data_IF_345172206039
#
_entry.id   IF_345172206039
#
_cell.length_a   1.000
_cell.length_b   1.000
_cell.length_c   1.000
_cell.angle_alpha   90.00
_cell.angle_beta   90.00
_cell.angle_gamma   90.00
#
_symmetry.space_group_name_H-M   'P 1'
#
loop_
_entity.id
_entity.type
_entity.pdbx_description
1 polymer ?
#
# COMPACT_ATOMS: atom_id res chain seq x y z
N UNK A 1 -45.57 6.67 41.66
CA UNK A 1 -45.39 6.53 40.28
C UNK A 1 -44.58 7.52 39.96
N UNK A 2 -43.10 6.78 40.14
CA UNK A 2 -41.98 7.71 39.62
C UNK A 2 -40.96 7.38 37.97
N UNK A 3 -41.31 8.76 37.40
CA UNK A 3 -40.77 8.72 36.15
C UNK A 3 -39.01 8.99 36.41
N UNK A 4 -38.39 8.01 36.49
CA UNK A 4 -37.11 8.32 36.18
C UNK A 4 -36.50 8.51 34.92
N UNK A 5 -35.92 10.41 34.68
CA UNK A 5 -35.58 10.60 33.54
C UNK A 5 -33.98 10.20 33.70
N UNK A 6 -34.09 9.35 32.13
CA UNK A 6 -32.21 9.06 32.33
C UNK A 6 -32.18 10.20 31.41
N UNK A 7 -31.10 10.90 31.64
CA UNK A 7 -30.38 12.17 31.46
C UNK A 7 -29.31 11.57 30.17
N UNK A 8 -29.14 11.23 29.19
CA UNK A 8 -28.07 10.34 28.52
C UNK A 8 -27.32 11.90 27.89
N UNK A 9 -25.93 11.94 28.52
CA UNK A 9 -24.91 12.43 28.39
C UNK A 9 -24.16 11.98 27.48
N UNK A 10 -24.77 12.29 26.18
CA UNK A 10 -23.67 11.67 25.04
C UNK A 10 -22.06 12.08 25.02
N UNK A 11 -21.39 11.60 25.11
CA UNK A 11 -19.54 12.92 25.46
C UNK A 11 -19.39 12.94 23.99
N UNK A 12 -19.43 14.44 23.80
CA UNK A 12 -19.02 14.64 22.06
C UNK A 12 -17.74 14.26 21.10
N UNK A 13 -16.73 13.83 22.38
CA UNK A 13 -15.44 13.41 22.50
C UNK A 13 -15.16 11.99 21.09
N UNK A 14 -16.31 11.34 21.95
CA UNK A 14 -16.60 9.52 20.95
C UNK A 14 -16.51 10.11 19.68
N UNK A 15 -17.54 11.05 18.98
CA UNK A 15 -17.90 11.26 17.70
C UNK A 15 -16.27 11.87 16.71
N UNK A 16 -16.31 13.02 17.62
CA UNK A 16 -14.81 13.73 17.13
C UNK A 16 -13.52 12.19 17.01
N UNK A 17 -13.36 11.54 17.99
CA UNK A 17 -12.25 10.65 17.56
C UNK A 17 -12.59 9.56 16.23
N UNK A 18 -13.91 9.72 16.16
CA UNK A 18 -14.51 8.13 15.07
C UNK A 18 -14.45 9.14 13.90
N UNK A 19 -14.75 10.13 13.52
CA UNK A 19 -15.09 11.06 12.52
C UNK A 19 -12.97 11.46 12.26
N UNK A 20 -12.64 11.50 13.07
CA UNK A 20 -10.99 11.56 12.68
C UNK A 20 -10.11 10.91 12.21
N UNK A 21 -10.62 9.22 12.59
CA UNK A 21 -9.83 8.28 12.00
C UNK A 21 -10.71 7.57 11.00
N UNK A 22 -11.97 7.81 10.43
CA UNK A 22 -12.42 7.93 8.73
C UNK A 22 -11.59 8.55 8.19
N UNK A 23 -11.30 10.04 8.57
CA UNK A 23 -10.34 10.70 7.27
C UNK A 23 -8.68 10.24 7.25
N UNK A 24 -8.21 9.60 7.79
CA UNK A 24 -6.76 9.31 7.95
C UNK A 24 -6.60 7.85 6.41
N UNK A 25 -8.03 7.22 6.67
CA UNK A 25 -7.75 5.79 5.71
C UNK A 25 -8.35 5.90 4.57
N UNK A 26 -8.72 7.55 3.62
CA UNK A 26 -9.39 7.84 2.94
C UNK A 26 -7.89 8.80 2.30
N UNK A 27 -6.80 9.40 2.89
CA UNK A 27 -5.63 10.11 2.43
C UNK A 27 -4.87 9.32 1.76
N UNK A 28 -4.37 8.06 2.82
CA UNK A 28 -3.68 6.96 2.17
C UNK A 28 -3.82 6.64 0.84
N UNK A 29 -5.47 6.36 0.16
CA UNK A 29 -5.70 6.36 -0.97
C UNK A 29 -5.55 7.32 -2.15
N UNK A 30 -5.56 8.15 -1.76
CA UNK A 30 -4.79 9.16 -2.91
C UNK A 30 -3.36 9.87 -2.88
N UNK A 31 -2.36 8.58 -2.50
CA UNK A 31 -1.19 8.79 -2.93
C UNK A 31 -0.75 9.35 -4.25
N UNK A 32 -0.82 10.56 -4.45
CA UNK A 32 -0.32 11.45 -5.56
C UNK A 32 0.78 10.83 -6.38
N UNK A 33 0.55 10.54 -7.78
CA UNK A 33 1.66 10.19 -8.38
C UNK A 33 2.56 11.23 -8.54
N UNK A 34 3.90 10.55 -8.47
CA UNK A 34 5.41 11.55 -8.52
C UNK A 34 5.62 11.57 -9.69
N UNK A 35 5.88 13.22 -9.56
CA UNK A 35 6.43 13.69 -11.36
C UNK A 35 7.53 13.12 -11.53
N UNK A 36 7.80 13.35 -13.06
CA UNK A 36 9.15 12.75 -13.74
C UNK A 36 10.14 13.37 -12.88
N UNK A 37 10.92 12.06 -12.93
CA UNK A 37 12.37 12.02 -11.83
C UNK A 37 12.02 11.97 -10.31
N UNK A 38 10.81 11.97 -10.09
CA UNK A 38 10.21 11.73 -8.27
C UNK A 38 10.38 10.24 -7.74
N UNK A 39 10.34 10.43 -6.63
CA UNK A 39 10.21 8.94 -5.82
C UNK A 39 8.72 8.24 -5.95
N UNK A 40 8.52 7.41 -6.91
CA UNK A 40 7.37 6.32 -7.15
C UNK A 40 7.62 4.86 -6.24
N UNK A 41 8.55 4.51 -5.16
CA UNK A 41 8.40 3.86 -4.91
C UNK A 41 7.25 2.74 -4.45
N UNK A 42 6.69 3.76 -3.31
CA UNK A 42 5.30 3.43 -2.31
C UNK A 42 3.78 3.87 -3.51
N UNK A 43 4.07 5.24 -3.92
CA UNK A 43 2.98 5.35 -4.95
C UNK A 43 2.71 4.46 -6.54
N UNK A 44 3.87 3.54 -6.63
CA UNK A 44 3.89 2.88 -7.74
C UNK A 44 3.39 3.59 -9.10
N UNK A 45 2.79 5.10 -9.02
CA UNK A 45 2.86 5.87 -10.14
C UNK A 45 3.10 6.79 -10.51
N UNK A 46 3.68 7.49 -11.83
CA UNK A 46 4.18 8.66 -12.77
C UNK A 46 2.90 9.16 -13.09
N UNK A 47 3.11 10.69 -12.68
CA UNK A 47 2.31 11.86 -12.83
C UNK A 47 1.83 11.72 -14.81
N UNK A 48 3.19 11.76 -15.65
CA UNK A 48 3.30 11.50 -17.00
C UNK A 48 3.02 10.41 -17.40
N UNK A 49 2.26 10.11 -18.27
CA UNK A 49 1.53 8.69 -18.83
C UNK A 49 2.69 7.94 -19.73
N UNK A 50 3.95 8.83 -20.45
CA UNK A 50 5.11 8.01 -20.86
C UNK A 50 5.73 8.25 -20.34
N UNK A 51 5.85 8.16 -18.60
CA UNK A 51 6.90 7.93 -17.87
C UNK A 51 6.81 6.50 -17.15
N UNK A 52 7.33 5.57 -17.07
CA UNK A 52 7.74 4.60 -16.00
C UNK A 52 8.14 4.80 -14.77
N UNK A 53 7.67 3.72 -13.80
CA UNK A 53 8.30 3.72 -11.92
C UNK A 53 9.53 2.45 -12.35
N UNK A 54 10.58 3.10 -12.33
CA UNK A 54 11.83 2.44 -12.64
C UNK A 54 12.26 1.69 -11.28
N UNK A 55 12.72 0.86 -10.59
CA UNK A 55 13.27 0.28 -9.35
C UNK A 55 14.64 -0.38 -9.77
N UNK A 56 15.88 0.37 -8.30
CA UNK A 56 16.80 0.00 -8.27
C UNK A 56 16.82 -1.37 -7.54
N UNK A 57 17.56 -2.42 -8.21
CA UNK A 57 17.62 -3.80 -8.06
C UNK A 57 18.08 -3.47 -6.29
N UNK A 58 18.19 -4.60 -5.41
CA UNK A 58 18.22 -4.67 -3.90
C UNK A 58 18.49 -3.26 -3.10
N UNK A 59 17.41 -2.04 -3.73
CA UNK A 59 16.94 -1.23 -3.29
C UNK A 59 15.95 -0.73 -3.03
N UNK A 60 15.24 -0.46 -1.58
CA UNK A 60 13.74 0.57 -1.28
C UNK A 60 13.75 1.76 -1.87
N UNK A 61 13.71 1.77 -3.55
CA UNK A 61 14.24 2.94 -4.40
C UNK A 61 13.47 2.44 -5.88
N UNK A 62 12.87 3.65 -6.04
CA UNK A 62 11.74 3.78 -7.28
C UNK A 62 11.44 5.29 -7.87
N UNK A 63 11.75 5.28 -9.13
CA UNK A 63 12.13 6.77 -9.88
C UNK A 63 10.97 6.90 -11.19
N UNK A 64 10.47 8.07 -11.62
CA UNK A 64 9.92 7.98 -12.62
C UNK A 64 10.52 8.21 -13.96
N UNK A 65 11.09 7.86 -14.79
CA UNK A 65 11.64 7.80 -15.79
C UNK A 65 11.00 7.56 -17.03
N UNK A 66 11.27 8.06 -18.37
CA UNK A 66 10.43 8.08 -19.62
C UNK A 66 10.56 6.55 -20.13
N UNK A 67 9.40 6.39 -20.54
CA UNK A 67 8.75 4.96 -20.58
C UNK A 67 9.63 4.48 -22.29
N UNK A 68 9.88 3.55 -22.35
CA UNK A 68 10.65 3.04 -23.52
C UNK A 68 9.66 1.76 -23.92
N UNK A 69 9.42 1.78 -25.24
CA UNK A 69 8.28 0.74 -25.70
C UNK A 69 9.44 -0.78 -25.27
N UNK A 70 10.32 -0.51 -25.79
CA UNK A 70 11.11 -2.00 -25.97
C UNK A 70 11.98 -1.90 -24.27
N UNK A 71 11.27 -1.62 -23.13
CA UNK A 71 11.62 -1.80 -21.82
C UNK A 71 12.47 -2.99 -21.54
N UNK A 72 13.70 -2.85 -20.98
CA UNK A 72 14.91 -4.03 -20.93
C UNK A 72 15.02 -4.00 -18.98
N UNK A 73 14.76 -4.77 -18.78
CA UNK A 73 16.01 -4.30 -17.06
C UNK A 73 17.17 -4.68 -17.19
N UNK A 74 17.27 -3.95 -16.50
CA UNK A 74 19.09 -3.65 -16.81
C UNK A 74 19.83 -4.03 -14.75
N UNK A 75 21.13 -3.85 -14.81
CA UNK A 75 21.75 -4.01 -13.97
C UNK A 75 20.98 -2.97 -12.64
N UNK A 76 21.10 -1.93 -13.42
CA UNK A 76 21.00 -0.48 -12.91
C UNK A 76 19.48 -0.18 -12.28
N UNK A 77 18.28 -1.37 -13.18
CA UNK A 77 17.28 -0.27 -13.05
C UNK A 77 16.27 -1.52 -13.47
N UNK A 78 14.98 -1.60 -12.75
CA UNK A 78 13.88 -2.74 -13.23
C UNK A 78 12.74 -1.95 -13.68
N UNK A 79 12.49 -2.40 -15.29
CA UNK A 79 11.08 -2.27 -15.83
C UNK A 79 10.15 -2.42 -14.96
N UNK A 80 8.97 -1.20 -15.29
CA UNK A 80 7.60 -1.20 -14.34
C UNK A 80 6.96 -2.71 -14.35
N UNK A 81 6.76 -3.39 -15.63
CA UNK A 81 6.34 -4.62 -15.30
C UNK A 81 6.74 -5.86 -14.94
N UNK A 82 8.12 -5.63 -14.90
CA UNK A 82 8.84 -7.06 -14.68
C UNK A 82 8.71 -6.74 -12.81
N UNK A 83 8.51 -5.73 -12.30
CA UNK A 83 8.99 -6.05 -10.86
C UNK A 83 7.62 -5.34 -10.06
N UNK A 84 6.79 -5.17 -10.36
CA UNK A 84 5.46 -4.80 -9.95
C UNK A 84 4.20 -6.15 -10.24
N UNK A 85 4.98 -7.20 -11.02
CA UNK A 85 4.64 -8.41 -10.55
C UNK A 85 5.19 -8.95 -9.88
N UNK A 86 6.07 -9.04 -9.50
CA UNK A 86 7.16 -9.48 -8.57
C UNK A 86 6.31 -9.74 -7.32
N UNK A 87 5.29 -8.60 -7.07
CA UNK A 87 4.62 -7.96 -5.41
C UNK A 87 3.14 -9.36 -5.74
N UNK A 88 3.15 -10.09 -7.06
CA UNK A 88 1.71 -10.79 -6.57
C UNK A 88 3.08 -12.45 -7.21
N UNK A 89 4.60 -12.33 -7.73
CA UNK A 89 4.60 -13.68 -7.92
C UNK A 89 5.86 -14.32 -7.14
N UNK A 90 6.22 -13.46 -6.18
CA UNK A 90 7.63 -13.75 -5.54
C UNK A 90 7.38 -14.79 -4.27
N UNK A 91 6.77 -15.35 -4.16
CA UNK A 91 6.33 -16.96 -3.88
C UNK A 91 5.59 -18.05 -5.14
N UNK A 92 6.63 -18.91 -5.19
CA UNK A 92 6.02 -20.07 -6.53
C UNK A 92 3.82 -19.87 -6.27
N UNK A 93 3.59 -20.46 -7.59
CA UNK A 93 2.47 -20.13 -7.94
C UNK A 93 0.94 -21.06 -6.59
N UNK A 94 1.61 -21.25 -5.82
CA UNK A 94 0.57 -22.01 -4.56
C UNK A 94 0.38 -21.03 -3.07
N UNK A 95 0.89 -19.99 -3.43
CA UNK A 95 1.25 -19.22 -1.59
C UNK A 95 0.04 -18.81 -1.50
N UNK A 96 -0.64 -18.63 -0.52
CA UNK A 96 -1.86 -18.41 -0.18
C UNK A 96 -2.14 -16.98 0.23
N UNK A 97 -2.73 -16.55 -0.14
CA UNK A 97 -3.31 -15.01 0.06
C UNK A 97 -2.74 -14.30 1.54
N UNK A 98 -2.03 -13.40 1.51
CA UNK A 98 -1.27 -12.63 2.73
C UNK A 98 -2.51 -12.84 3.71
N UNK A 99 -2.22 -13.03 4.30
CA UNK A 99 -3.09 -12.91 5.95
C UNK A 99 -3.75 -11.46 6.04
N UNK A 100 -4.73 -10.71 6.29
CA UNK A 100 -5.35 -9.87 6.03
C UNK A 100 -4.87 -8.90 7.51
N UNK A 101 -4.06 -9.74 8.27
CA UNK A 101 -3.47 -8.89 9.50
C UNK A 101 -1.83 -8.97 9.41
N UNK A 102 -0.62 -7.81 9.46
CA UNK A 102 0.48 -8.00 9.47
C UNK A 102 0.68 -7.79 10.89
N UNK A 103 1.64 -8.56 11.63
CA UNK A 103 2.20 -8.08 12.81
C UNK A 103 2.66 -6.63 12.92
N UNK A 104 2.22 -6.39 14.28
CA UNK A 104 2.96 -4.80 14.69
C UNK A 104 4.55 -5.17 14.72
N UNK A 105 5.35 -4.29 14.98
CA UNK A 105 6.21 -3.84 14.79
C UNK A 105 6.82 -4.30 16.76
N UNK A 106 7.69 -5.54 17.31
CA UNK A 106 7.83 -5.53 18.55
C UNK A 106 6.66 -6.70 19.45
N UNK A 107 5.31 -6.96 18.31
CA UNK A 107 4.62 -7.84 19.53
C UNK A 107 5.27 -9.33 19.12
N UNK A 108 4.05 -10.05 19.81
CA UNK A 108 4.55 -11.53 20.29
C UNK A 108 4.09 -12.74 19.27
N UNK A 109 5.41 -12.66 18.36
CA UNK A 109 5.31 -13.52 17.15
C UNK A 109 4.24 -13.55 15.78
N UNK A 110 5.27 -12.77 14.99
CA UNK A 110 4.77 -13.30 13.36
C UNK A 110 5.13 -14.36 12.81
N UNK A 111 5.18 -15.38 13.90
CA UNK A 111 5.31 -16.44 13.41
C UNK A 111 3.92 -17.34 12.57
N UNK A 112 3.08 -16.54 13.02
CA UNK A 112 1.36 -17.69 12.46
C UNK A 112 1.50 -16.52 11.31
N UNK A 113 1.53 -15.23 10.94
CA UNK A 113 1.30 -14.36 9.86
C UNK A 113 2.36 -14.39 9.23
N UNK A 114 3.36 -14.48 9.45
CA UNK A 114 4.43 -14.51 8.57
C UNK A 114 4.82 -13.00 7.82
N UNK A 115 4.04 -12.14 8.11
CA UNK A 115 4.22 -10.92 7.72
C UNK A 115 4.35 -9.90 8.89
N UNK A 116 4.94 -8.67 8.45
CA UNK A 116 5.15 -7.37 9.12
C UNK A 116 4.07 -6.25 8.75
N UNK A 117 3.91 -5.54 9.39
CA UNK A 117 3.09 -4.26 9.23
C UNK A 117 4.36 -3.26 8.67
N UNK A 118 5.13 -3.04 9.15
CA UNK A 118 6.07 -2.68 7.94
C UNK A 118 6.68 -3.32 6.40
N UNK A 119 6.89 -2.56 6.00
CA UNK A 119 7.86 -3.13 4.43
C UNK A 119 9.02 -3.45 5.04
N UNK A 120 9.58 -2.66 5.64
CA UNK A 120 10.90 -3.01 6.05
C UNK A 120 11.48 -3.62 7.16
N UNK A 121 9.95 -4.00 7.85
CA UNK A 121 10.60 -5.02 8.53
C UNK A 121 10.58 -6.58 7.91
N UNK A 122 11.12 -7.55 8.48
CA UNK A 122 10.63 -8.83 8.13
C UNK A 122 10.94 -9.74 9.66
N UNK A 123 9.99 -10.89 9.45
CA UNK A 123 9.61 -11.68 10.87
C UNK A 123 11.16 -12.40 10.82
N UNK A 124 11.96 -12.23 11.45
CA UNK A 124 13.63 -12.87 12.20
C UNK A 124 13.07 -13.86 13.39
N UNK A 125 13.47 -15.45 13.11
CA UNK A 125 13.32 -16.31 14.51
C UNK A 125 14.49 -16.10 15.31
N UNK A 126 14.53 -16.24 16.17
CA UNK A 126 15.31 -16.02 17.58
C UNK A 126 15.95 -17.40 17.29
N UNK A 127 17.42 -17.49 17.49
CA UNK A 127 18.42 -18.68 17.76
C UNK A 127 17.98 -19.32 19.29
N UNK A 128 17.84 -20.55 19.32
CA UNK A 128 17.57 -20.95 20.73
C UNK A 128 16.22 -21.03 21.46
N UNK A 129 15.02 -20.29 21.09
CA UNK A 129 13.90 -19.55 21.34
C UNK A 129 12.49 -20.15 19.89
N UNK A 130 11.58 -20.78 20.25
CA UNK A 130 10.51 -20.51 19.68
C UNK A 130 9.87 -19.16 19.46
N UNK A 131 10.48 -18.01 19.25
CA UNK A 131 10.00 -16.92 19.53
C UNK A 131 10.32 -16.21 17.80
N UNK A 132 9.63 -15.17 17.08
CA UNK A 132 9.31 -14.85 16.02
C UNK A 132 9.24 -13.14 16.07
N UNK A 133 9.83 -12.30 15.47
CA UNK A 133 9.53 -10.73 15.77
C UNK A 133 9.79 -9.93 14.92
N UNK A 134 9.35 -8.96 14.38
CA UNK A 134 9.26 -8.00 13.25
C UNK A 134 10.51 -7.48 13.71
N UNK A 135 11.37 -6.81 12.85
CA UNK A 135 11.98 -6.34 12.97
C UNK A 135 13.04 -6.09 12.02
N UNK A 136 13.64 -4.88 11.60
CA UNK A 136 15.14 -4.71 10.24
C UNK A 136 16.21 -5.63 10.51
N UNK A 137 16.11 -6.74 9.23
CA UNK A 137 16.94 -7.55 9.53
C UNK A 137 18.42 -7.06 9.19
N UNK A 138 19.49 -7.21 9.46
CA UNK A 138 21.34 -7.06 9.24
C UNK A 138 21.09 -7.26 7.21
N UNK A 139 21.57 -6.91 7.19
CA UNK A 139 21.96 -6.90 5.55
C UNK A 139 23.31 -7.19 4.95
N UNK A 140 23.61 -7.84 4.19
CA UNK A 140 25.14 -7.52 3.71
C UNK A 140 25.27 -6.27 2.12
N UNK A 141 26.27 -6.47 2.15
CA UNK A 141 26.84 -5.38 0.83
C UNK A 141 25.79 -5.41 -0.62
N UNK A 142 25.26 -6.72 -0.45
CA UNK A 142 24.75 -6.98 -1.62
C UNK A 142 23.09 -7.03 -1.27
N UNK A 143 22.53 -6.30 -0.29
CA UNK A 143 21.03 -6.48 0.59
C UNK A 143 20.07 -7.54 1.01
N UNK A 144 21.37 -8.59 0.98
CA UNK A 144 20.31 -9.81 1.34
C UNK A 144 20.41 -9.87 3.14
N UNK A 145 19.16 -10.57 3.63
CA UNK A 145 19.31 -10.67 4.77
C UNK A 145 20.22 -11.41 5.51
N UNK A 146 21.32 -11.36 6.19
CA UNK A 146 22.33 -12.33 7.01
C UNK A 146 21.84 -12.71 8.65
N UNK A 147 22.31 -14.18 8.78
CA UNK A 147 21.88 -14.53 9.75
C UNK A 147 22.79 -13.98 11.04
N UNK A 148 22.21 -13.57 11.91
CA UNK A 148 23.52 -12.84 13.42
C UNK A 148 23.72 -14.07 14.26
N UNK A 149 24.01 -13.67 15.52
CA UNK A 149 24.14 -14.38 16.46
C UNK A 149 23.00 -14.56 17.39
N UNK A 150 21.80 -13.86 17.16
CA UNK A 150 20.62 -14.45 17.83
C UNK A 150 19.36 -14.86 16.76
N UNK A 151 19.55 -13.98 15.61
CA UNK A 151 18.47 -13.82 15.05
C UNK A 151 18.71 -14.62 13.53
N UNK A 152 17.41 -15.56 12.97
CA UNK A 152 17.60 -16.48 11.84
C UNK A 152 16.73 -15.66 10.56
N UNK A 153 17.16 -15.67 9.54
CA UNK A 153 16.71 -14.71 8.05
C UNK A 153 15.94 -16.06 7.77
N UNK A 154 14.41 -15.10 7.66
CA UNK A 154 13.22 -15.86 7.28
C UNK A 154 13.78 -17.32 5.81
N UNK A 155 14.38 -17.07 4.85
CA UNK A 155 15.13 -18.22 3.89
C UNK A 155 16.02 -18.88 4.84
N UNK A 156 16.34 -19.10 6.04
CA UNK A 156 17.09 -19.94 6.37
C UNK A 156 16.42 -21.21 7.40
N UNK A 157 15.14 -20.36 7.85
CA UNK A 157 14.33 -21.53 8.41
C UNK A 157 12.52 -21.84 8.43
N UNK A 158 12.43 -21.03 6.95
CA UNK A 158 10.78 -21.36 6.52
C UNK A 158 11.42 -22.37 5.03
N UNK A 159 12.40 -22.76 4.82
CA UNK A 159 12.31 -23.45 4.01
C UNK A 159 12.70 -24.88 4.62
N UNK A 160 11.79 -25.98 4.56
CA UNK A 160 11.90 -27.39 5.13
C UNK A 160 13.34 -27.99 4.61
N UNK A 161 13.98 -28.57 5.36
CA UNK A 161 15.52 -29.37 4.45
C UNK A 161 15.24 -30.03 3.46
N UNK A 162 15.47 -30.14 2.39
CA UNK A 162 15.03 -30.93 1.10
C UNK A 162 14.24 -32.22 1.55
N UNK A 163 13.01 -32.44 1.44
CA UNK A 163 12.70 -33.55 1.64
C UNK A 163 12.43 -34.51 0.23
N UNK A 164 13.26 -35.74 0.58
CA UNK A 164 13.33 -36.71 -0.53
C UNK A 164 12.00 -36.61 -1.46
N UNK A 165 11.92 -37.48 -2.61
CA UNK A 165 10.77 -37.20 -3.90
C UNK A 165 9.50 -37.42 -3.39
N UNK A 166 8.54 -36.98 -3.69
CA UNK A 166 7.13 -37.39 -2.63
C UNK A 166 6.18 -38.21 -3.69
N UNK A 167 5.46 -38.99 -2.81
CA UNK A 167 4.06 -39.39 -4.06
C UNK A 167 2.89 -38.83 -4.23
N UNK A 168 2.39 -38.88 -5.37
CA UNK A 168 1.91 -38.34 -6.03
C UNK A 168 0.23 -38.53 -4.83
N UNK A 169 -0.65 -37.28 -4.46
CA UNK A 169 -1.85 -37.30 -4.50
C UNK A 169 -2.27 -35.76 -3.65
N UNK A 170 -3.24 -35.12 -3.55
CA UNK A 170 -5.08 -35.28 -4.01
C UNK A 170 -5.43 -33.91 -4.11
N UNK A 171 -6.40 -33.16 -4.54
CA UNK A 171 -6.87 -31.94 -4.64
C UNK A 171 -7.70 -31.71 -3.16
N UNK A 172 -7.73 -30.85 -2.80
CA UNK A 172 -8.91 -30.68 -1.30
C UNK A 172 -8.99 -29.12 -1.39
N UNK A 173 -10.36 -28.93 -0.99
CA UNK A 173 -10.78 -27.22 -1.09
C UNK A 173 -10.55 -26.41 -0.11
N UNK A 174 -10.45 -25.39 -0.77
CA UNK A 174 -10.13 -23.92 0.37
C UNK A 174 -11.53 -23.34 0.75
N UNK A 175 -11.57 -22.56 1.33
CA UNK A 175 -12.60 -22.13 2.20
C UNK A 175 -13.17 -20.85 2.11
N UNK A 176 -14.37 -20.99 1.61
CA UNK A 176 -15.35 -19.56 1.77
C UNK A 176 -15.45 -18.35 1.44
N UNK A 177 -15.15 -17.93 0.62
CA UNK A 177 -15.03 -16.57 -0.25
C UNK A 177 -16.75 -15.95 0.13
N UNK A 178 -16.98 -16.66 0.39
CA UNK A 178 -18.75 -16.24 0.69
C UNK A 178 -19.00 -15.74 1.83
N UNK A 179 -18.00 -15.67 3.04
CA UNK A 179 -18.21 -15.52 4.58
C UNK A 179 -17.53 -13.93 4.54
N UNK A 180 -16.62 -13.71 3.92
CA UNK A 180 -15.67 -12.13 4.03
C UNK A 180 -16.28 -11.20 3.04
N UNK A 181 -17.37 -11.60 1.88
CA UNK A 181 -18.41 -10.62 1.39
C UNK A 181 -19.83 -10.67 2.36
N UNK A 182 -19.78 -11.64 2.89
CA UNK A 182 -20.68 -11.47 4.39
C UNK A 182 -20.81 -10.18 4.82
N UNK A 183 -19.35 -10.51 5.65
CA UNK A 183 -18.43 -9.50 7.01
C UNK A 183 -18.83 -7.95 6.37
N UNK A 184 -18.41 -7.85 4.48
CA UNK A 184 -18.21 -6.89 4.26
C UNK A 184 -19.22 -6.42 4.19
N UNK A 185 -20.55 -6.61 3.83
CA UNK A 185 -22.27 -6.19 3.32
C UNK A 185 -22.65 -5.75 4.70
N UNK A 186 -22.69 -6.64 5.67
CA UNK A 186 -23.03 -6.43 7.42
C UNK A 186 -22.60 -4.90 8.11
N UNK A 187 -20.98 -4.79 7.51
CA UNK A 187 -20.15 -3.72 8.07
C UNK A 187 -20.78 -2.10 7.53
N UNK A 188 -21.07 -2.54 6.90
CA UNK A 188 -21.67 -1.31 4.94
C UNK A 188 -23.00 -0.86 6.23
N UNK A 189 -23.82 -1.78 5.43
CA UNK A 189 -24.90 -2.00 6.33
C UNK A 189 -25.19 -1.43 7.62
N UNK A 190 -24.53 -1.48 8.71
CA UNK A 190 -24.36 -1.27 9.95
C UNK A 190 -23.95 0.50 10.01
N UNK A 191 -23.03 0.74 9.11
CA UNK A 191 -22.55 2.20 8.95
C UNK A 191 -23.58 2.86 8.80
N UNK A 192 -24.39 2.46 7.15
CA UNK A 192 -25.69 3.22 7.43
C UNK A 192 -27.32 3.28 7.99
N UNK A 193 -26.91 2.57 8.79
CA UNK A 193 -27.94 2.60 10.09
C UNK A 193 -27.88 3.42 11.11
N UNK A 194 -26.72 3.64 11.32
CA UNK A 194 -25.68 4.19 12.03
C UNK A 194 -26.15 5.84 11.64
N UNK A 195 -25.90 6.00 10.43
CA UNK A 195 -26.12 7.27 9.81
C UNK A 195 -27.03 7.56 10.07
N UNK A 196 -28.05 6.68 9.15
CA UNK A 196 -30.04 6.67 9.13
C UNK A 196 -30.44 7.18 10.26
N UNK A 197 -30.17 6.48 12.14
CA UNK A 197 -30.38 6.97 12.89
C UNK A 197 -29.90 8.27 13.59
N UNK A 198 -29.21 8.81 12.92
CA UNK A 198 -28.23 9.87 13.12
C UNK A 198 -29.28 10.94 12.52
N UNK A 199 -29.40 10.89 11.27
CA UNK A 199 -30.54 11.98 10.81
C UNK A 199 -31.59 12.49 10.59
N UNK A 200 -32.30 10.67 11.82
CA UNK A 200 -33.79 11.00 12.64
C UNK A 200 -33.60 11.70 13.60
N UNK A 201 -32.40 11.10 14.28
CA UNK A 201 -32.25 12.21 16.07
C UNK A 201 -31.94 13.48 15.67
N UNK A 202 -31.24 13.65 14.58
CA UNK A 202 -31.21 15.19 14.25
C UNK A 202 -31.28 16.11 13.04
N UNK A 203 -32.93 16.04 13.09
CA UNK A 203 -33.22 16.59 11.73
C UNK A 203 -32.93 18.11 11.47
N UNK A 204 -32.01 18.49 12.29
CA UNK A 204 -31.72 20.21 12.39
C UNK A 204 -30.23 20.06 11.51
N UNK A 205 -29.39 19.34 11.43
CA UNK A 205 -28.22 18.80 10.75
C UNK A 205 -28.61 19.20 9.43
N UNK A 206 -29.28 18.48 8.53
CA UNK A 206 -29.68 18.86 7.49
C UNK A 206 -30.53 19.95 6.82
N UNK A 207 -30.66 21.11 7.54
CA UNK A 207 -31.48 22.08 7.17
C UNK A 207 -30.41 23.50 7.12
N UNK A 208 -29.10 22.74 7.60
CA UNK A 208 -27.73 23.68 7.58
C UNK A 208 -26.81 23.71 6.02
N UNK A 209 -26.73 23.00 5.24
CA UNK A 209 -26.33 22.15 3.98
C UNK A 209 -26.61 23.36 3.12
N UNK A 210 -26.43 24.86 3.20
CA UNK A 210 -26.47 25.70 1.97
C UNK A 210 -25.13 24.96 1.17
N UNK A 211 -25.42 24.68 0.37
CA UNK A 211 -24.74 24.61 -0.72
C UNK A 211 -24.42 25.65 -1.01
N UNK A 212 -23.20 26.43 -0.50
CA UNK A 212 -22.52 27.51 -1.28
C UNK A 212 -22.16 26.66 -2.69
N UNK A 213 -23.23 27.61 -3.67
CA UNK A 213 -23.33 27.26 -5.37
C UNK A 213 -21.61 27.84 -5.46
N UNK A 214 -20.89 27.29 -5.91
CA UNK A 214 -19.81 27.34 -6.96
C UNK A 214 -19.91 28.71 -7.81
N UNK A 215 -19.55 29.93 -7.31
CA UNK A 215 -19.32 31.03 -8.42
C UNK A 215 -18.36 30.30 -9.69
N UNK A 216 -19.17 30.37 -10.85
CA UNK A 216 -18.74 30.70 -11.84
C UNK A 216 -17.53 31.05 -11.75
N UNK A 217 -16.39 30.24 -12.13
CA UNK A 217 -15.21 30.63 -12.31
C UNK A 217 -15.17 30.98 -13.89
N UNK A 218 -15.10 32.47 -14.20
CA UNK A 218 -15.17 33.02 -15.52
C UNK A 218 -13.83 32.55 -16.01
N UNK A 219 -14.30 32.28 -17.48
CA UNK A 219 -12.79 32.19 -17.97
C UNK A 219 -12.07 32.72 -18.29
N UNK A 220 -10.78 32.65 -17.79
CA UNK A 220 -9.17 33.37 -17.86
C UNK A 220 -8.96 33.80 -19.39
N UNK A 221 -9.18 34.25 -20.65
CA UNK A 221 -8.78 34.21 -21.62
C UNK A 221 -7.07 34.34 -21.29
N UNK A 222 -6.39 33.06 -21.85
CA UNK A 222 -4.87 33.35 -21.93
C UNK A 222 -4.93 33.69 -23.37
N UNK A 223 -4.65 34.97 -23.72
CA UNK A 223 -3.84 35.71 -24.59
C UNK A 223 -2.89 34.83 -24.54
N UNK A 224 -2.08 33.88 -24.80
CA UNK A 224 -0.68 33.63 -24.55
C UNK A 224 0.33 34.10 -25.95
N UNK A 225 0.76 35.21 -25.97
CA UNK A 225 1.40 35.51 -27.50
C UNK A 225 2.90 34.82 -27.84
N UNK A 226 2.46 34.50 -28.66
CA UNK A 226 3.42 33.79 -29.55
C UNK A 226 4.63 34.52 -30.00
N UNK A 227 5.68 33.63 -29.02
CA UNK A 227 6.87 34.67 -29.03
C UNK A 227 7.38 33.66 -29.82
N UNK A 228 7.61 33.98 -31.53
CA UNK A 228 8.90 33.70 -32.22
C UNK A 228 10.18 34.35 -31.93
N UNK A 229 11.68 33.09 -31.56
CA UNK A 229 12.67 33.53 -31.50
C UNK A 229 13.06 32.55 -31.53
N UNK A 230 13.61 32.66 -33.59
CA UNK A 230 14.91 32.42 -34.08
C UNK A 230 16.28 31.93 -33.36
N UNK A 231 17.15 31.23 -33.71
CA UNK A 231 18.42 30.66 -33.55
C UNK A 231 18.58 29.66 -32.81
N UNK A 232 19.59 28.51 -33.70
CA UNK A 232 20.69 28.53 -34.29
C UNK A 232 21.20 27.32 -34.60
N UNK A 233 21.18 27.21 -35.57
CA UNK A 233 21.87 25.91 -36.73
C UNK A 233 23.19 25.61 -35.73
N UNK A 234 23.58 24.58 -34.63
CA UNK A 234 24.73 24.10 -34.38
C UNK A 234 25.66 22.36 -35.53
N UNK A 235 25.93 22.62 -36.67
CA UNK A 235 26.88 21.56 -37.48
C UNK A 235 28.00 21.72 -36.21
N UNK A 236 28.17 20.49 -36.28
CA UNK A 236 29.50 19.50 -35.64
C UNK A 236 29.65 18.03 -36.07
N UNK A 237 30.47 17.99 -37.35
CA UNK A 237 30.75 16.95 -37.94
C UNK A 237 31.70 15.36 -37.26
N UNK A 238 31.79 14.53 -37.63
CA UNK A 238 32.44 13.37 -37.89
C UNK A 238 33.69 13.49 -36.30
N UNK A 239 34.38 12.93 -35.79
CA UNK A 239 35.72 12.31 -35.50
C UNK A 239 35.91 10.93 -36.07
N UNK A 240 36.87 11.37 -36.55
CA UNK A 240 37.78 9.78 -37.39
C UNK A 240 38.17 8.60 -36.01
#
# INVERSE_FOLDING_TARGET
>A
SNKMVIKATARPHLLLAALLFASNLVASALASCAKSYGDCFDSRCCKEESDGCFRRPGRAYAQCRPLSEDCVDTESWLCPSSWFNRAAFGHGSNAPPPPSVCSEPYEESCLETKCCNRKIDMCLKKKKKIWHQCMRPEVDDEGQCVDSDDWECPATWIMPPSAPPPPIQSAGGGPSTLLYTAAILISVAAVAIVVFLLCLKFPQLTKGLKVTQTEEMKPMDKDFEENDTLSEAGTHGPRL
#
